data_IF_441245385931
#
_entry.id   IF_441245385931
#
_cell.length_a   1.000
_cell.length_b   1.000
_cell.length_c   1.000
_cell.angle_alpha   90.00
_cell.angle_beta   90.00
_cell.angle_gamma   90.00
#
_symmetry.space_group_name_H-M   'P 1'
#
loop_
_entity.id
_entity.type
_entity.pdbx_description
1 polymer ?
#
# COMPACT_ATOMS: atom_id res chain seq x y z
N UNK A 1 56.24 9.57 -67.95
CA UNK A 1 56.75 10.50 -67.82
C UNK A 1 56.85 11.24 -66.54
N UNK A 2 57.98 11.41 -66.02
CA UNK A 2 58.21 11.73 -64.53
C UNK A 2 58.41 12.72 -64.19
N UNK A 3 57.72 13.64 -63.25
CA UNK A 3 57.89 14.74 -62.45
C UNK A 3 58.96 14.49 -61.26
N UNK A 4 60.13 14.99 -61.92
CA UNK A 4 61.23 15.52 -61.19
C UNK A 4 60.97 16.29 -60.38
N UNK A 5 60.72 15.94 -59.07
CA UNK A 5 60.86 16.90 -57.34
C UNK A 5 62.19 17.24 -57.68
N UNK A 6 61.82 19.15 -57.87
CA UNK A 6 62.75 19.99 -57.10
C UNK A 6 63.17 20.14 -55.81
N UNK A 7 64.10 19.37 -55.42
CA UNK A 7 65.32 19.72 -53.95
C UNK A 7 65.14 21.44 -53.59
N UNK A 8 64.40 22.05 -52.99
CA UNK A 8 65.10 23.92 -52.34
C UNK A 8 65.76 23.54 -52.02
N UNK A 9 67.29 23.93 -52.38
CA UNK A 9 68.53 24.45 -51.50
C UNK A 9 68.20 25.18 -50.22
N UNK A 10 69.17 24.16 -49.56
CA UNK A 10 68.92 25.14 -47.97
C UNK A 10 69.48 26.58 -47.77
N UNK A 11 68.82 27.66 -47.48
CA UNK A 11 69.15 28.96 -46.87
C UNK A 11 70.30 29.10 -46.40
N UNK A 12 70.90 27.82 -45.86
CA UNK A 12 72.22 28.37 -43.91
C UNK A 12 73.44 27.65 -44.78
N UNK A 13 74.58 27.81 -44.79
CA UNK A 13 75.37 26.96 -44.54
C UNK A 13 75.51 25.95 -43.92
N UNK A 14 76.45 24.35 -44.28
CA UNK A 14 76.65 23.50 -43.75
C UNK A 14 77.28 23.70 -42.04
N UNK A 15 76.70 23.37 -40.68
CA UNK A 15 77.10 23.50 -39.54
C UNK A 15 76.51 25.34 -38.72
N UNK A 16 75.77 25.85 -39.57
CA UNK A 16 75.24 26.92 -38.74
C UNK A 16 74.34 26.51 -37.48
N UNK A 17 74.64 26.65 -36.44
CA UNK A 17 73.71 26.59 -35.09
C UNK A 17 73.16 27.90 -34.64
N UNK A 18 72.36 28.04 -35.40
CA UNK A 18 71.04 29.41 -35.47
C UNK A 18 70.90 29.50 -33.78
N UNK A 19 71.00 30.84 -33.44
CA UNK A 19 70.39 30.80 -31.70
C UNK A 19 69.54 30.73 -31.79
N UNK A 20 68.40 30.09 -31.12
CA UNK A 20 67.13 29.82 -30.63
C UNK A 20 66.34 31.21 -30.35
N UNK A 21 64.95 31.22 -31.16
CA UNK A 21 64.74 32.43 -30.86
C UNK A 21 63.72 32.17 -29.68
N UNK A 22 63.60 33.77 -28.97
CA UNK A 22 63.32 33.57 -27.81
C UNK A 22 62.15 33.64 -27.87
N UNK A 23 61.42 32.57 -27.21
CA UNK A 23 59.95 32.08 -26.74
C UNK A 23 59.38 33.36 -26.94
N UNK A 24 58.46 34.01 -27.05
CA UNK A 24 57.39 34.96 -27.09
C UNK A 24 56.61 34.52 -25.69
N UNK A 25 56.49 35.01 -25.04
CA UNK A 25 55.23 34.74 -23.73
C UNK A 25 54.21 35.42 -23.92
N UNK A 26 53.43 34.32 -24.32
CA UNK A 26 52.19 34.88 -24.32
C UNK A 26 51.67 35.26 -22.99
N UNK A 27 51.68 36.35 -22.97
CA UNK A 27 50.51 36.96 -21.46
C UNK A 27 49.15 36.81 -21.57
N UNK A 28 48.91 36.07 -20.84
CA UNK A 28 47.02 35.66 -21.07
C UNK A 28 46.30 36.90 -20.25
N UNK A 29 45.80 38.09 -21.25
CA UNK A 29 45.24 38.93 -21.21
C UNK A 29 43.87 38.33 -20.31
N UNK A 30 43.51 38.91 -19.35
CA UNK A 30 42.02 38.23 -19.01
C UNK A 30 41.32 39.41 -19.38
N UNK A 31 40.47 39.17 -20.70
CA UNK A 31 39.46 39.85 -20.50
C UNK A 31 38.16 40.14 -19.59
N UNK A 32 37.97 40.99 -19.25
CA UNK A 32 36.51 41.40 -18.08
C UNK A 32 35.66 40.81 -18.90
N UNK A 33 34.88 39.79 -18.19
CA UNK A 33 33.21 38.78 -18.91
C UNK A 33 32.75 39.98 -19.49
N UNK A 34 32.05 39.77 -20.25
CA UNK A 34 31.32 40.64 -21.15
C UNK A 34 29.75 40.47 -20.68
N UNK A 35 28.90 41.48 -21.08
CA UNK A 35 27.35 41.32 -20.58
C UNK A 35 27.25 40.00 -21.24
N UNK A 36 27.40 39.59 -22.24
CA UNK A 36 26.77 38.06 -22.85
C UNK A 36 27.12 37.08 -22.36
N UNK A 37 28.64 36.99 -21.50
CA UNK A 37 29.02 36.01 -21.02
C UNK A 37 28.14 35.78 -19.61
N UNK A 38 27.81 37.07 -18.84
CA UNK A 38 27.39 36.79 -17.48
C UNK A 38 25.57 35.91 -17.81
N UNK A 39 25.08 36.96 -19.00
CA UNK A 39 23.87 36.57 -19.28
C UNK A 39 23.85 35.02 -19.51
N UNK A 40 24.61 34.00 -20.42
CA UNK A 40 24.82 32.94 -20.73
C UNK A 40 25.12 31.97 -19.30
N UNK A 41 25.99 32.73 -18.27
CA UNK A 41 25.81 31.58 -17.55
C UNK A 41 24.69 31.48 -16.40
N UNK A 42 24.20 32.78 -16.28
CA UNK A 42 22.84 33.15 -15.53
C UNK A 42 22.02 31.67 -16.00
N UNK A 43 21.83 31.89 -17.51
CA UNK A 43 20.81 30.84 -18.44
C UNK A 43 21.46 29.38 -18.08
N UNK A 44 22.75 29.48 -17.92
CA UNK A 44 23.06 27.88 -17.42
C UNK A 44 23.02 27.23 -16.14
N UNK A 45 23.06 28.31 -15.37
CA UNK A 45 23.04 27.64 -14.09
C UNK A 45 21.32 27.92 -13.86
N UNK A 46 20.40 28.42 -14.42
CA UNK A 46 19.23 28.09 -14.48
C UNK A 46 18.65 26.92 -15.14
N UNK A 47 19.03 26.12 -16.05
CA UNK A 47 19.52 25.32 -16.87
C UNK A 47 19.95 23.79 -15.78
N UNK A 48 20.66 23.95 -15.03
CA UNK A 48 21.49 23.36 -13.98
C UNK A 48 20.41 23.08 -12.79
N UNK A 49 19.90 24.52 -12.54
CA UNK A 49 18.84 24.27 -11.17
C UNK A 49 17.69 23.88 -11.19
N UNK A 50 17.18 24.12 -12.62
CA UNK A 50 15.82 23.01 -13.00
C UNK A 50 16.04 21.89 -13.11
N UNK A 51 17.37 21.30 -13.94
CA UNK A 51 17.53 19.55 -13.64
C UNK A 51 17.72 19.01 -12.26
N UNK A 52 18.63 19.71 -11.72
CA UNK A 52 18.58 19.34 -10.17
C UNK A 52 17.27 19.45 -9.61
N UNK A 53 16.13 20.18 -10.28
CA UNK A 53 15.35 19.88 -9.09
C UNK A 53 14.08 18.89 -9.92
N UNK A 54 14.41 18.66 -11.14
CA UNK A 54 13.68 17.51 -11.17
C UNK A 54 14.43 15.96 -11.24
N UNK A 55 15.46 16.23 -10.99
CA UNK A 55 16.59 14.84 -10.48
C UNK A 55 16.05 14.81 -8.91
N UNK A 56 15.86 15.88 -8.05
CA UNK A 56 15.59 16.01 -6.57
C UNK A 56 13.92 15.40 -6.55
N UNK A 57 12.88 15.61 -7.70
CA UNK A 57 11.77 15.54 -7.45
C UNK A 57 11.70 13.45 -7.97
N UNK A 58 12.44 13.06 -9.47
CA UNK A 58 12.40 11.96 -9.40
C UNK A 58 13.20 11.01 -8.29
N UNK A 59 13.72 11.65 -7.20
CA UNK A 59 14.53 10.92 -6.04
C UNK A 59 13.65 10.81 -5.32
N UNK A 60 12.61 12.18 -4.98
CA UNK A 60 11.47 12.09 -3.82
C UNK A 60 10.33 11.07 -4.64
N UNK A 61 10.18 10.66 -5.66
CA UNK A 61 9.14 9.63 -6.20
C UNK A 61 9.22 8.17 -5.83
N UNK A 62 10.77 7.85 -5.98
CA UNK A 62 11.45 6.51 -5.53
C UNK A 62 11.25 6.21 -4.22
N UNK A 63 11.32 7.52 -3.33
CA UNK A 63 11.57 7.32 -2.19
C UNK A 63 10.22 7.37 -1.46
N UNK A 64 8.74 6.59 -1.60
CA UNK A 64 7.98 7.03 -0.47
C UNK A 64 7.89 6.22 0.10
N UNK A 65 8.56 5.98 1.30
CA UNK A 65 8.42 5.39 2.00
C UNK A 65 7.17 4.66 2.57
N UNK A 66 6.66 3.31 2.22
CA UNK A 66 5.60 2.64 3.34
C UNK A 66 5.42 3.27 4.63
N UNK A 67 4.32 3.53 5.30
CA UNK A 67 3.84 3.74 6.38
C UNK A 67 4.12 2.33 7.02
N UNK A 68 4.93 2.47 8.22
CA UNK A 68 4.74 0.81 8.60
C UNK A 68 3.61 0.48 9.10
N UNK A 69 3.55 -1.25 9.17
CA UNK A 69 2.33 -1.90 9.60
C UNK A 69 1.52 -1.59 10.78
N UNK A 70 0.89 -1.29 11.11
CA UNK A 70 0.22 -0.87 12.54
C UNK A 70 -0.62 -2.16 12.67
N UNK A 71 -1.07 -2.14 13.98
CA UNK A 71 -1.37 -3.26 14.75
C UNK A 71 -3.00 -2.91 15.82
N UNK A 72 -4.16 -2.82 14.40
CA UNK A 72 -5.19 -2.04 15.55
C UNK A 72 -6.19 -3.32 16.15
N UNK A 73 -6.50 -2.92 17.29
CA UNK A 73 -7.05 -3.69 18.30
C UNK A 73 -8.21 -3.35 18.33
N UNK A 74 -9.57 -3.93 18.49
CA UNK A 74 -10.75 -3.25 18.67
C UNK A 74 -10.78 -3.23 19.87
N UNK A 75 -10.44 -1.87 20.76
CA UNK A 75 -10.98 -1.59 21.82
C UNK A 75 -12.39 -1.63 22.06
N UNK A 76 -13.03 -1.03 23.26
CA UNK A 76 -14.22 -0.12 24.32
C UNK A 76 -14.81 0.44 22.74
N UNK A 77 -15.90 -0.32 22.22
CA UNK A 77 -16.48 0.02 21.12
C UNK A 77 -17.67 1.09 22.21
N UNK A 78 -17.74 2.34 21.22
CA UNK A 78 -19.22 3.68 21.90
C UNK A 78 -20.26 2.92 20.95
N UNK A 79 -21.52 3.42 21.40
CA UNK A 79 -22.62 3.28 21.04
C UNK A 79 -22.76 4.23 19.98
N UNK A 80 -22.38 5.01 19.78
CA UNK A 80 -22.64 6.66 18.56
C UNK A 80 -21.49 7.26 17.98
N UNK A 81 -21.14 6.12 16.63
CA UNK A 81 -20.52 6.25 15.67
C UNK A 81 -22.14 7.06 14.97
N UNK A 82 -22.36 7.91 14.89
CA UNK A 82 -23.25 8.68 14.12
C UNK A 82 -22.97 9.95 13.61
N UNK A 83 -23.20 10.16 12.08
CA UNK A 83 -22.93 11.44 11.90
C UNK A 83 -24.56 12.08 11.05
N UNK A 84 -24.76 13.48 11.45
CA UNK A 84 -26.46 13.74 11.07
C UNK A 84 -26.00 14.96 10.51
N UNK A 85 -26.99 15.82 9.41
CA UNK A 85 -26.72 17.17 9.31
C UNK A 85 -28.45 17.10 8.29
N UNK A 86 -29.13 18.16 7.70
CA UNK A 86 -30.12 18.29 7.56
C UNK A 86 -30.68 17.42 6.70
N UNK A 87 -30.13 16.80 6.11
CA UNK A 87 -30.30 16.07 4.43
C UNK A 87 -30.34 14.70 5.12
N UNK A 88 -29.20 14.22 5.49
CA UNK A 88 -29.08 12.60 5.93
C UNK A 88 -28.55 12.69 7.46
N UNK A 89 -28.72 10.70 7.68
CA UNK A 89 -27.82 10.76 9.06
C UNK A 89 -27.23 9.58 8.61
N UNK A 90 -26.16 8.92 8.40
CA UNK A 90 -25.36 8.27 8.73
C UNK A 90 -24.93 7.51 10.07
N UNK A 91 -25.61 6.20 10.18
CA UNK A 91 -25.18 5.45 11.51
C UNK A 91 -23.92 4.17 10.77
N UNK A 92 -23.14 3.63 11.88
CA UNK A 92 -22.11 3.04 12.04
C UNK A 92 -22.74 1.76 12.90
N UNK A 93 -22.67 0.77 12.50
CA UNK A 93 -22.73 -0.46 13.24
C UNK A 93 -21.17 -1.23 14.02
N UNK A 94 -20.97 -0.80 14.66
CA UNK A 94 -19.51 -0.62 15.45
C UNK A 94 -18.94 -2.37 15.81
N UNK A 95 -20.02 -3.09 15.27
CA UNK A 95 -19.66 -4.79 15.81
C UNK A 95 -19.31 -5.41 14.00
N UNK A 96 -19.78 -4.90 13.13
CA UNK A 96 -20.14 -5.43 11.74
C UNK A 96 -19.01 -4.16 10.81
N UNK A 97 -18.90 -3.01 11.10
CA UNK A 97 -18.26 -2.05 10.49
C UNK A 97 -18.94 -1.53 9.37
N UNK A 98 -20.28 -2.28 9.06
CA UNK A 98 -21.63 -2.47 8.31
C UNK A 98 -22.31 -0.46 8.68
N UNK A 99 -22.89 0.07 7.72
CA UNK A 99 -23.26 1.25 7.88
C UNK A 99 -24.98 1.19 6.87
N UNK A 100 -25.42 2.47 7.78
CA UNK A 100 -26.76 2.83 7.08
C UNK A 100 -26.85 4.45 6.59
N UNK A 101 -27.49 5.15 5.57
CA UNK A 101 -27.75 6.01 5.52
C UNK A 101 -29.79 6.54 5.22
N UNK A 102 -29.92 6.99 6.05
CA UNK A 102 -30.85 7.65 6.27
C UNK A 102 -31.39 8.77 5.36
N UNK A 103 -32.06 8.77 4.05
CA UNK A 103 -32.32 10.13 3.30
C UNK A 103 -33.56 10.91 4.12
N UNK A 104 -33.01 11.65 4.92
CA UNK A 104 -34.50 12.72 5.65
C UNK A 104 -35.38 12.91 4.51
N UNK A 105 -35.58 13.55 3.26
CA UNK A 105 -36.26 13.57 2.79
C UNK A 105 -37.36 13.23 2.23
N UNK A 106 -36.93 11.65 1.83
CA UNK A 106 -37.92 10.62 1.30
C UNK A 106 -37.96 9.54 2.21
N UNK A 107 -37.10 9.52 3.34
CA UNK A 107 -37.29 8.46 4.20
C UNK A 107 -36.98 7.13 4.05
N UNK A 108 -36.11 7.49 2.95
CA UNK A 108 -35.47 5.34 2.49
C UNK A 108 -33.53 5.41 2.82
N UNK A 109 -33.88 4.58 3.42
CA UNK A 109 -32.17 3.82 3.63
C UNK A 109 -31.57 2.86 3.18
N UNK A 110 -30.45 3.52 3.01
CA UNK A 110 -29.48 3.05 1.83
C UNK A 110 -28.67 2.42 3.19
N UNK A 111 -28.17 1.21 2.47
CA UNK A 111 -27.65 0.12 3.02
C UNK A 111 -25.96 -0.15 2.73
N UNK A 112 -24.72 -0.44 3.38
CA UNK A 112 -23.36 -0.18 3.15
C UNK A 112 -23.15 -1.87 2.88
N UNK A 113 -24.17 -2.66 2.94
CA UNK A 113 -24.05 -3.74 2.54
C UNK A 113 -25.53 -5.13 2.51
N UNK A 114 -25.74 -5.91 1.83
CA UNK A 114 -26.90 -6.32 1.94
C UNK A 114 -27.27 -7.04 2.79
N UNK A 115 -28.56 -6.31 3.36
CA UNK A 115 -29.36 -7.14 4.50
C UNK A 115 -29.21 -8.66 5.00
N UNK A 116 -29.26 -9.60 3.75
CA UNK A 116 -30.00 -11.06 3.60
C UNK A 116 -27.86 -11.52 3.27
N UNK A 117 -27.39 -10.96 3.52
CA UNK A 117 -25.80 -11.65 2.92
C UNK A 117 -25.64 -12.91 3.32
N UNK A 118 -25.67 -13.03 4.96
CA UNK A 118 -25.61 -14.27 5.56
C UNK A 118 -26.11 -15.64 5.50
N UNK A 119 -27.66 -15.17 4.78
CA UNK A 119 -28.59 -16.11 4.49
C UNK A 119 -28.62 -16.41 2.86
N UNK A 120 -27.77 -15.56 2.14
CA UNK A 120 -28.24 -16.30 0.81
C UNK A 120 -27.98 -17.10 0.20
N UNK A 121 -28.96 -17.95 -0.25
CA UNK A 121 -28.63 -19.69 -0.70
C UNK A 121 -28.20 -20.05 -1.91
N UNK A 122 -27.66 -18.74 -3.10
CA UNK A 122 -26.90 -18.90 -4.23
C UNK A 122 -25.40 -18.76 -3.78
N UNK A 123 -25.16 -17.31 -2.99
CA UNK A 123 -23.58 -17.38 -2.37
C UNK A 123 -22.82 -18.60 -2.12
N UNK A 124 -21.80 -18.66 -1.94
CA UNK A 124 -20.86 -19.59 -1.36
C UNK A 124 -20.45 -18.43 -0.02
N UNK A 125 -19.47 -19.39 0.66
CA UNK A 125 -19.14 -19.01 1.80
C UNK A 125 -18.34 -17.45 1.78
N UNK A 126 -17.53 -18.03 0.85
CA UNK A 126 -16.30 -16.33 0.38
C UNK A 126 -17.50 -15.01 -0.20
N UNK A 127 -18.32 -15.77 -0.86
CA UNK A 127 -19.64 -14.47 -1.48
C UNK A 127 -19.89 -13.75 -0.50
N UNK A 128 -20.44 -14.71 0.58
CA UNK A 128 -21.77 -13.93 1.97
C UNK A 128 -20.55 -13.37 2.35
N UNK A 129 -18.79 -13.39 2.81
CA UNK A 129 -18.46 -12.75 3.97
C UNK A 129 -17.90 -11.28 2.62
N UNK A 130 -17.62 -11.54 1.56
CA UNK A 130 -17.31 -10.37 0.29
C UNK A 130 -18.60 -9.22 0.65
N UNK A 131 -20.13 -9.92 0.99
CA UNK A 131 -21.11 -9.19 0.91
C UNK A 131 -21.31 -8.38 2.70
N UNK A 132 -20.60 -9.12 3.52
CA UNK A 132 -20.39 -8.42 4.73
C UNK A 132 -19.51 -7.13 4.56
N UNK A 133 -18.71 -6.96 3.83
CA UNK A 133 -17.36 -6.09 3.86
C UNK A 133 -17.37 -4.76 3.09
N UNK A 134 -16.48 -3.76 3.70
CA UNK A 134 -16.63 -2.40 3.32
C UNK A 134 -15.38 -2.12 2.67
N UNK A 135 -14.42 -3.26 2.73
CA UNK A 135 -13.59 -3.51 1.58
C UNK A 135 -13.09 -4.66 1.19
N UNK A 136 -12.45 -5.16 -0.14
CA UNK A 136 -11.59 -6.01 -0.79
C UNK A 136 -10.37 -5.85 -1.13
N UNK A 137 -9.25 -6.75 -0.88
CA UNK A 137 -8.04 -6.38 -0.90
C UNK A 137 -8.03 -7.93 -1.43
N UNK A 138 -7.54 -7.22 -2.99
CA UNK A 138 -6.91 -8.18 -3.67
C UNK A 138 -5.52 -7.85 -4.26
N UNK A 139 -4.22 -9.01 -3.69
CA UNK A 139 -3.34 -8.65 -3.87
C UNK A 139 -2.44 -9.97 -4.55
N UNK A 140 -0.97 -9.90 -4.57
CA UNK A 140 -0.31 -10.95 -5.41
C UNK A 140 0.30 -12.21 -3.93
N UNK A 141 0.54 -13.49 -3.97
CA UNK A 141 0.97 -14.34 -3.66
C UNK A 141 2.45 -14.17 -3.80
N UNK A 142 3.10 -14.61 -2.84
CA UNK A 142 4.55 -15.17 -2.77
C UNK A 142 5.02 -15.90 -4.34
N UNK A 143 4.14 -17.11 -5.15
CA UNK A 143 4.09 -17.56 -6.32
C UNK A 143 3.57 -16.90 -7.27
N UNK A 144 2.88 -15.61 -7.11
CA UNK A 144 2.24 -14.69 -8.32
C UNK A 144 1.06 -15.07 -9.00
N UNK A 145 0.19 -16.19 -7.91
CA UNK A 145 -0.80 -16.11 -7.58
C UNK A 145 -1.89 -14.97 -7.28
N UNK A 146 -2.64 -14.34 -7.75
CA UNK A 146 -3.66 -13.43 -7.21
C UNK A 146 -4.59 -14.41 -5.90
N UNK A 147 -4.48 -13.67 -4.59
CA UNK A 147 -5.76 -13.67 -3.47
C UNK A 147 -6.32 -12.63 -2.88
N UNK A 148 -8.01 -12.61 -2.35
CA UNK A 148 -8.38 -11.61 -2.15
C UNK A 148 -8.27 -11.84 -0.56
N UNK A 149 -8.80 -11.03 -0.02
CA UNK A 149 -8.82 -11.01 1.72
C UNK A 149 -10.02 -9.78 1.55
N UNK A 150 -11.30 -10.48 2.38
CA UNK A 150 -12.10 -9.03 3.37
C UNK A 150 -12.12 -8.96 4.35
N UNK A 151 -12.68 -7.37 4.73
CA UNK A 151 -12.59 -7.05 5.92
C UNK A 151 -13.33 -7.57 6.70
N UNK A 152 -14.60 -8.30 6.70
CA UNK A 152 -15.65 -9.03 7.81
C UNK A 152 -14.58 -10.35 8.15
N UNK A 153 -14.42 -11.14 7.09
CA UNK A 153 -13.60 -12.58 7.92
C UNK A 153 -12.02 -11.71 8.53
N UNK A 154 -10.90 -11.07 7.50
CA UNK A 154 -9.65 -10.74 7.85
C UNK A 154 -9.63 -10.04 8.97
N UNK A 155 -10.25 -9.15 9.56
CA UNK A 155 -10.10 -8.06 10.38
C UNK A 155 -11.37 -7.94 11.45
N UNK A 156 -13.01 -7.91 10.83
CA UNK A 156 -13.69 -7.57 11.57
C UNK A 156 -14.24 -8.81 12.75
N UNK A 157 -14.22 -9.40 12.11
CA UNK A 157 -14.08 -11.31 13.12
C UNK A 157 -13.16 -11.55 14.11
N UNK A 158 -12.12 -10.22 13.74
CA UNK A 158 -10.99 -10.98 14.47
C UNK A 158 -10.96 -9.73 15.45
N UNK A 159 -11.18 -9.17 15.70
CA UNK A 159 -11.22 -7.97 16.41
C UNK A 159 -10.06 -7.49 15.98
N UNK A 160 -9.83 -7.03 15.06
CA UNK A 160 -8.17 -6.29 13.88
C UNK A 160 -9.01 -5.14 13.69
N UNK A 161 -9.33 -3.84 14.17
CA UNK A 161 -10.12 -3.06 13.96
C UNK A 161 -9.92 -1.67 14.86
N UNK A 162 -9.82 -0.55 14.52
CA UNK A 162 -10.61 0.56 15.45
C UNK A 162 -11.15 1.91 14.50
N UNK A 163 -12.19 2.37 15.58
CA UNK A 163 -13.06 3.07 15.40
C UNK A 163 -13.04 4.58 15.84
N UNK A 164 -13.22 5.64 15.42
CA UNK A 164 -12.39 7.08 15.56
C UNK A 164 -13.10 8.02 14.94
N UNK A 165 -13.97 8.34 16.03
CA UNK A 165 -14.97 9.63 15.57
C UNK A 165 -14.24 11.21 16.14
N UNK A 166 -13.73 12.21 15.26
CA UNK A 166 -13.46 13.57 15.14
C UNK A 166 -14.45 14.41 14.59
N UNK A 167 -15.22 14.86 15.16
CA UNK A 167 -15.85 15.92 14.70
C UNK A 167 -17.08 15.46 13.67
N UNK A 168 -16.61 15.97 12.43
CA UNK A 168 -18.13 15.33 11.88
C UNK A 168 -17.36 14.08 10.60
N UNK A 169 -16.02 13.29 11.41
CA UNK A 169 -15.50 12.49 10.75
C UNK A 169 -15.72 11.12 11.06
N UNK A 170 -15.49 9.68 10.87
CA UNK A 170 -15.66 8.87 11.19
C UNK A 170 -15.23 7.99 10.42
N UNK A 171 -13.61 7.16 10.96
CA UNK A 171 -12.59 6.92 10.42
C UNK A 171 -12.64 5.19 11.04
N UNK A 172 -12.38 4.13 10.20
CA UNK A 172 -12.51 2.78 10.78
C UNK A 172 -11.50 2.38 10.04
N UNK A 173 -10.20 1.86 11.04
CA UNK A 173 -8.92 1.65 10.90
C UNK A 173 -8.83 0.18 10.82
N UNK A 174 -8.15 -0.78 9.70
CA UNK A 174 -8.46 -2.05 9.47
C UNK A 174 -7.01 -2.57 8.98
N UNK A 175 -6.83 -3.71 10.62
CA UNK A 175 -5.66 -4.34 10.20
C UNK A 175 -6.33 -6.04 9.76
N UNK A 176 -5.99 -6.27 8.46
CA UNK A 176 -6.51 -7.06 7.08
C UNK A 176 -5.29 -7.88 7.35
N UNK A 177 -5.51 -9.60 8.13
CA UNK A 177 -4.81 -10.83 7.68
C UNK A 177 -4.63 -11.35 9.09
N UNK A 178 -3.79 -11.93 8.67
CA UNK A 178 -2.71 -12.10 9.91
C UNK A 178 -1.09 -11.13 10.22
N UNK A 179 -1.85 -10.39 11.23
CA UNK A 179 -0.83 -9.53 12.15
C UNK A 179 -0.44 -10.44 13.48
N UNK A 180 0.76 -10.88 13.82
CA UNK A 180 0.61 -11.24 15.05
C UNK A 180 1.09 -9.73 15.69
N UNK A 181 0.99 -9.50 16.60
CA UNK A 181 1.49 -8.41 17.75
C UNK A 181 2.62 -8.17 17.55
N UNK A 182 3.31 -7.62 17.66
CA UNK A 182 4.93 -7.34 17.79
C UNK A 182 4.81 -7.36 19.13
N UNK A 183 5.75 -8.15 19.52
CA UNK A 183 6.15 -7.70 21.18
C UNK A 183 7.62 -7.31 21.13
N UNK A 184 7.77 -6.32 22.65
CA UNK A 184 9.16 -5.50 22.10
C UNK A 184 9.54 -6.13 23.39
N UNK A 185 10.41 -7.03 23.05
CA UNK A 185 11.20 -7.61 23.69
C UNK A 185 12.58 -7.84 22.51
N UNK A 186 13.83 -8.14 23.19
CA UNK A 186 14.85 -8.80 22.76
C UNK A 186 14.75 -10.38 21.81
N UNK A 187 14.93 -10.40 20.62
CA UNK A 187 15.08 -11.17 19.61
C UNK A 187 15.90 -12.16 19.91
N UNK A 188 17.56 -11.50 20.21
CA UNK A 188 18.62 -12.07 20.28
C UNK A 188 18.96 -11.16 21.10
N UNK A 189 20.45 -12.21 21.61
CA UNK A 189 20.77 -11.58 23.32
C UNK A 189 22.57 -12.20 23.03
N UNK A 190 23.61 -11.48 23.36
CA UNK A 190 24.39 -12.53 23.77
C UNK A 190 24.96 -12.18 24.98
N UNK A 191 25.42 -13.07 25.80
CA UNK A 191 26.00 -13.15 27.02
C UNK A 191 26.17 -11.73 27.57
N UNK A 192 26.68 -10.87 27.18
CA UNK A 192 26.58 -9.57 27.93
C UNK A 192 25.47 -8.81 28.27
N UNK A 193 24.78 -9.00 26.71
CA UNK A 193 22.94 -8.62 26.82
C UNK A 193 22.50 -9.14 27.69
N UNK A 194 22.52 -10.67 27.32
CA UNK A 194 21.60 -11.16 28.72
C UNK A 194 21.67 -11.20 30.20
N UNK A 195 23.31 -10.90 30.46
CA UNK A 195 23.41 -10.38 31.88
C UNK A 195 22.67 -9.08 32.47
N UNK A 196 23.11 -7.78 31.72
CA UNK A 196 22.95 -6.74 31.51
C UNK A 196 20.91 -6.41 31.67
N UNK A 197 20.33 -6.97 30.81
CA UNK A 197 19.19 -7.71 31.10
C UNK A 197 18.56 -8.22 31.93
N UNK A 198 18.99 -9.39 32.77
CA UNK A 198 18.72 -9.74 33.72
C UNK A 198 18.99 -9.70 35.25
N UNK A 199 19.81 -8.53 34.90
CA UNK A 199 20.47 -8.28 36.26
C UNK A 199 19.35 -7.31 37.15
N UNK A 200 19.22 -7.82 38.73
CA UNK A 200 18.70 -7.47 39.88
C UNK A 200 16.92 -8.05 39.59
N UNK A 201 16.51 -9.31 38.34
CA UNK A 201 15.63 -9.97 38.47
C UNK A 201 15.39 -10.66 39.62
N UNK A 202 13.91 -11.45 39.81
CA UNK A 202 13.97 -12.48 40.58
C UNK A 202 14.70 -13.65 39.90
N UNK A 203 15.11 -14.72 40.61
CA UNK A 203 15.16 -15.52 40.42
C UNK A 203 14.22 -16.54 39.13
N UNK A 204 12.92 -16.69 39.65
CA UNK A 204 11.44 -17.26 38.85
C UNK A 204 11.83 -16.01 37.41
N UNK A 205 12.04 -15.07 37.29
CA UNK A 205 12.21 -13.92 35.94
C UNK A 205 13.55 -14.07 34.80
N UNK A 206 14.15 -14.87 36.21
CA UNK A 206 15.38 -15.18 35.12
C UNK A 206 15.42 -16.37 34.65
N UNK A 207 14.72 -17.55 35.38
CA UNK A 207 14.57 -18.68 35.03
C UNK A 207 13.32 -18.76 33.71
N UNK A 208 12.11 -17.69 33.61
CA UNK A 208 11.56 -18.15 32.80
C UNK A 208 11.91 -17.47 31.38
N UNK A 209 12.97 -15.98 31.58
CA UNK A 209 13.65 -15.00 30.14
C UNK A 209 14.67 -16.44 29.76
N UNK A 210 15.21 -17.38 30.53
CA UNK A 210 16.08 -18.40 30.32
C UNK A 210 15.46 -19.46 29.33
N UNK A 211 13.76 -19.89 29.91
CA UNK A 211 13.52 -20.48 28.87
C UNK A 211 12.82 -19.98 27.45
N UNK A 212 12.54 -18.67 27.20
CA UNK A 212 12.28 -18.31 26.23
C UNK A 212 13.21 -18.40 25.12
N UNK A 213 14.70 -18.79 25.56
CA UNK A 213 15.50 -18.61 24.23
C UNK A 213 16.15 -19.51 24.25
N UNK A 214 16.69 -20.62 23.13
CA UNK A 214 17.92 -21.25 23.14
C UNK A 214 19.02 -20.68 22.84
N UNK A 215 19.91 -21.46 23.94
CA UNK A 215 21.26 -21.19 24.53
C UNK A 215 22.59 -21.53 23.21
N UNK A 216 22.76 -20.89 22.87
CA UNK A 216 24.43 -21.96 21.97
C UNK A 216 25.62 -21.09 21.84
N UNK A 217 26.37 -21.98 21.73
CA UNK A 217 27.83 -21.68 21.76
C UNK A 217 28.64 -21.91 21.29
N UNK A 218 29.98 -21.83 20.74
CA UNK A 218 30.77 -22.87 19.78
C UNK A 218 30.59 -24.28 19.81
N UNK A 219 30.82 -24.53 21.00
CA UNK A 219 30.24 -25.86 21.17
C UNK A 219 29.31 -26.88 20.53
N UNK A 220 28.10 -26.02 20.23
CA UNK A 220 27.21 -26.50 20.73
C UNK A 220 26.59 -26.70 18.53
N UNK A 221 27.31 -26.64 17.79
CA UNK A 221 27.49 -26.48 16.39
C UNK A 221 28.83 -27.18 16.20
N UNK A 222 28.67 -27.86 14.70
CA UNK A 222 29.90 -28.30 14.13
C UNK A 222 29.88 -28.21 12.54
N UNK A 223 31.31 -28.01 11.85
CA UNK A 223 31.76 -28.41 10.73
C UNK A 223 30.77 -27.30 9.38
N UNK A 224 29.84 -27.02 8.79
CA UNK A 224 29.17 -26.01 7.95
C UNK A 224 28.64 -25.17 8.82
N UNK A 225 27.53 -26.26 9.63
CA UNK A 225 26.56 -25.76 10.53
C UNK A 225 27.06 -24.55 11.65
N UNK A 226 28.79 -24.78 11.97
CA UNK A 226 28.91 -23.82 12.80
C UNK A 226 30.02 -22.67 12.11
N UNK A 227 30.12 -22.81 10.51
CA UNK A 227 31.19 -21.66 9.54
C UNK A 227 29.37 -20.53 9.28
N UNK A 228 28.37 -21.24 9.30
CA UNK A 228 27.25 -20.61 8.40
C UNK A 228 26.70 -19.79 10.01
N UNK A 229 26.26 -20.46 11.45
CA UNK A 229 26.64 -19.95 12.48
C UNK A 229 27.20 -18.19 12.97
N UNK A 230 28.88 -18.28 12.71
CA UNK A 230 29.72 -17.45 13.08
C UNK A 230 29.87 -16.68 11.88
N UNK A 231 28.75 -16.65 10.93
CA UNK A 231 28.86 -16.07 9.84
C UNK A 231 27.55 -15.02 10.08
N UNK A 232 26.38 -15.39 10.66
CA UNK A 232 25.26 -14.84 10.93
C UNK A 232 25.81 -14.04 12.39
N UNK A 233 26.34 -14.49 13.48
CA UNK A 233 26.39 -14.18 14.58
C UNK A 233 28.31 -14.58 15.17
N UNK A 234 29.36 -13.28 14.37
CA UNK A 234 30.11 -13.45 14.86
C UNK A 234 30.61 -13.42 16.21
N UNK A 235 29.89 -13.00 16.98
CA UNK A 235 30.29 -12.68 18.61
C UNK A 235 30.34 -14.04 19.57
N UNK A 236 29.48 -15.31 18.56
CA UNK A 236 29.42 -16.17 19.14
C UNK A 236 30.37 -17.53 19.17
N UNK A 237 31.77 -16.56 18.78
CA UNK A 237 33.13 -17.20 19.16
C UNK A 237 33.63 -16.83 20.37
N UNK A 238 33.04 -15.97 20.93
CA UNK A 238 33.39 -15.57 22.15
C UNK A 238 32.65 -15.48 23.31
N UNK A 239 31.15 -15.93 23.51
CA UNK A 239 30.52 -15.97 24.35
C UNK A 239 29.10 -16.61 23.90
N UNK A 240 28.37 -16.83 24.95
CA UNK A 240 26.94 -17.66 24.25
C UNK A 240 25.92 -16.41 23.90
N UNK A 241 25.35 -16.84 22.87
CA UNK A 241 24.10 -16.48 22.29
C UNK A 241 22.97 -17.12 22.91
N UNK A 242 21.69 -16.44 23.25
CA UNK A 242 20.59 -16.83 23.18
C UNK A 242 19.49 -16.50 22.06
N UNK A 243 18.99 -17.05 21.30
CA UNK A 243 18.28 -16.42 20.16
C UNK A 243 16.47 -17.09 20.92
N UNK A 244 16.08 -16.26 20.53
CA UNK A 244 14.13 -16.80 20.97
C UNK A 244 13.70 -17.83 20.35
N UNK A 245 12.71 -18.57 20.47
CA UNK A 245 12.57 -19.83 20.28
C UNK A 245 11.17 -19.35 19.09
N UNK A 246 12.00 -20.14 18.12
CA UNK A 246 10.80 -19.64 16.98
C UNK A 246 9.40 -19.58 17.00
N UNK A 247 8.88 -20.78 17.65
CA UNK A 247 7.54 -20.99 18.34
C UNK A 247 7.24 -20.43 19.61
N UNK A 248 7.49 -19.41 20.12
CA UNK A 248 7.36 -18.77 21.40
C UNK A 248 5.63 -18.58 21.51
N UNK A 249 5.07 -19.45 22.75
CA UNK A 249 3.81 -18.97 22.88
C UNK A 249 3.21 -17.23 23.03
N UNK A 250 2.03 -16.89 22.99
CA UNK A 250 1.28 -15.78 22.97
C UNK A 250 1.93 -15.36 24.53
N UNK A 251 1.40 -16.14 25.44
CA UNK A 251 1.89 -15.86 26.87
C UNK A 251 2.87 -15.56 27.31
N UNK A 252 3.54 -16.13 26.86
CA UNK A 252 5.55 -16.09 27.04
C UNK A 252 5.67 -15.27 26.85
N UNK A 253 5.18 -14.70 24.90
CA UNK A 253 5.89 -13.44 24.79
C UNK A 253 5.40 -12.11 25.47
N UNK A 254 4.24 -12.18 25.87
CA UNK A 254 3.81 -10.97 26.73
C UNK A 254 4.30 -11.11 27.90
N UNK A 255 5.07 -11.92 28.76
CA UNK A 255 5.69 -12.16 29.70
C UNK A 255 6.96 -11.27 29.70
N UNK A 256 7.45 -11.89 28.54
CA UNK A 256 8.96 -11.38 28.01
C UNK A 256 9.08 -9.56 27.94
N UNK A 257 8.06 -9.32 27.41
CA UNK A 257 7.65 -8.04 27.12
C UNK A 257 7.30 -7.06 28.84
N UNK A 258 6.64 -8.14 29.34
CA UNK A 258 6.05 -7.27 30.96
C UNK A 258 7.80 -7.20 31.25
N UNK A 259 8.37 -8.00 31.42
CA UNK A 259 10.43 -7.61 31.80
C UNK A 259 11.08 -6.94 31.73
N UNK A 260 10.89 -7.10 30.06
CA UNK A 260 11.77 -6.25 29.21
C UNK A 260 11.37 -5.00 29.47
N UNK A 261 10.34 -4.34 29.09
CA UNK A 261 9.89 -3.04 29.60
C UNK A 261 10.10 -2.27 31.01
N UNK A 262 9.67 -3.20 31.73
CA UNK A 262 10.22 -2.91 33.38
C UNK A 262 11.66 -2.53 33.27
N UNK A 263 12.11 -3.12 32.45
CA UNK A 263 13.95 -2.94 32.66
C UNK A 263 14.62 -1.89 31.84
N UNK A 264 13.22 -1.47 31.28
CA UNK A 264 13.54 0.12 30.28
C UNK A 264 13.63 -0.40 28.50
N UNK A 265 13.66 -1.67 28.58
CA UNK A 265 13.79 -1.99 27.15
C UNK A 265 12.64 -1.51 25.75
N UNK A 266 13.39 -0.43 24.89
CA UNK A 266 12.44 0.35 24.08
C UNK A 266 11.92 -0.35 22.67
N UNK A 267 10.90 0.58 22.18
CA UNK A 267 10.46 -0.06 20.43
C UNK A 267 11.74 0.13 19.84
N UNK A 268 12.76 1.41 20.17
CA UNK A 268 13.76 1.44 19.44
C UNK A 268 14.99 0.58 19.60
N UNK A 269 15.22 -0.02 20.89
CA UNK A 269 16.04 -0.96 21.01
C UNK A 269 15.66 -2.59 20.66
N UNK A 270 13.89 -2.35 20.44
CA UNK A 270 13.40 -3.66 19.26
C UNK A 270 14.03 -3.93 18.03
N UNK A 271 13.73 -2.39 17.22
CA UNK A 271 14.07 -2.25 15.89
C UNK A 271 15.83 -2.67 15.96
N UNK A 272 16.65 -2.52 16.56
CA UNK A 272 17.81 -2.51 16.81
C UNK A 272 18.42 -3.91 16.72
N UNK A 273 17.72 -4.84 17.76
CA UNK A 273 17.65 -5.78 18.07
C UNK A 273 17.52 -6.90 16.66
N UNK A 274 16.31 -6.44 16.65
CA UNK A 274 15.34 -7.00 14.93
C UNK A 274 16.35 -6.89 14.20
N UNK A 275 17.17 -5.90 13.57
CA UNK A 275 18.40 -5.76 12.58
C UNK A 275 19.65 -6.72 12.64
N UNK A 276 19.98 -7.51 13.96
CA UNK A 276 20.42 -8.32 14.04
C UNK A 276 20.61 -9.57 14.30
N UNK A 277 18.80 -10.00 14.27
CA UNK A 277 18.35 -11.64 14.45
C UNK A 277 18.16 -12.15 13.08
N UNK A 278 18.93 -12.88 12.88
CA UNK A 278 19.35 -13.31 11.24
C UNK A 278 18.21 -14.96 11.17
N UNK A 279 17.87 -14.85 11.90
CA UNK A 279 16.62 -16.43 11.82
C UNK A 279 15.69 -15.87 11.47
N UNK A 280 15.49 -15.64 10.05
CA UNK A 280 14.08 -15.39 9.01
C UNK A 280 13.68 -16.92 8.43
N UNK A 281 12.93 -17.59 9.34
CA UNK A 281 12.19 -18.23 9.20
C UNK A 281 10.39 -18.40 9.61
N UNK A 282 10.59 -16.77 10.23
CA UNK A 282 9.26 -16.48 10.23
C UNK A 282 8.43 -15.91 8.83
N UNK A 283 7.58 -17.01 8.35
CA UNK A 283 7.14 -17.07 7.32
C UNK A 283 5.83 -15.93 7.01
N UNK A 284 6.44 -15.20 6.93
CA UNK A 284 5.68 -13.90 6.48
C UNK A 284 4.33 -13.94 5.99
N UNK A 285 2.98 -13.92 6.42
CA UNK A 285 1.97 -14.01 6.21
C UNK A 285 1.25 -12.65 5.46
N UNK A 286 0.30 -12.52 4.27
CA UNK A 286 -0.36 -11.25 4.49
C UNK A 286 -0.60 -10.78 5.47
N UNK A 287 -1.17 -9.17 5.23
CA UNK A 287 -0.88 -8.12 6.21
C UNK A 287 -1.07 -6.79 5.57
N UNK A 288 -2.29 -6.30 6.02
CA UNK A 288 -2.77 -4.62 5.29
C UNK A 288 -3.12 -4.05 6.25
N UNK A 289 -3.11 -2.88 5.99
CA UNK A 289 -3.60 -1.65 6.78
C UNK A 289 -4.03 -0.82 5.73
N UNK A 290 -5.89 -0.76 5.76
CA UNK A 290 -6.53 0.60 4.83
C UNK A 290 -7.48 1.10 6.21
N UNK A 291 -7.59 2.41 5.72
CA UNK A 291 -8.67 2.90 6.21
C UNK A 291 -9.28 3.52 5.69
N UNK A 292 -10.80 3.49 5.92
CA UNK A 292 -11.86 4.54 5.64
C UNK A 292 -12.29 5.50 6.34
N UNK A 293 -12.80 6.75 5.83
CA UNK A 293 -12.91 8.09 6.52
C UNK A 293 -14.78 8.58 5.94
N UNK A 294 -15.11 8.50 6.68
CA UNK A 294 -16.90 9.24 6.07
C UNK A 294 -16.91 10.08 6.77
N UNK A 295 -17.91 11.05 5.40
CA UNK A 295 -17.92 12.21 6.01
C UNK A 295 -19.43 12.71 5.27
N UNK A 296 -20.28 13.70 6.02
CA UNK A 296 -21.26 14.58 5.24
C UNK A 296 -21.12 15.55 4.79
N UNK A 297 -21.44 16.18 3.66
CA UNK A 297 -21.12 16.90 3.21
C UNK A 297 -22.82 17.42 2.22
N UNK A 298 -23.63 18.53 2.73
CA UNK A 298 -24.71 18.48 2.15
C UNK A 298 -25.72 17.68 1.87
N UNK A 299 -26.20 17.33 0.85
CA UNK A 299 -26.48 15.80 0.37
C UNK A 299 -25.93 14.53 0.29
N UNK A 300 -24.87 14.93 0.44
CA UNK A 300 -23.61 13.70 -0.32
C UNK A 300 -23.01 12.98 1.70
N UNK A 301 -22.77 11.68 1.41
CA UNK A 301 -21.78 10.87 1.87
C UNK A 301 -20.70 10.86 0.85
N UNK A 302 -19.44 11.16 1.70
CA UNK A 302 -18.06 11.37 1.10
C UNK A 302 -17.78 10.08 2.10
N UNK A 303 -17.06 9.49 1.10
CA UNK A 303 -16.00 7.87 1.21
C UNK A 303 -14.58 8.55 0.75
N UNK A 304 -13.40 8.42 1.75
CA UNK A 304 -12.38 8.41 1.38
C UNK A 304 -11.16 7.50 2.08
N UNK A 305 -10.90 7.17 0.90
CA UNK A 305 -9.88 6.08 1.33
C UNK A 305 -8.53 6.60 1.50
N UNK A 306 -7.62 7.12 1.97
CA UNK A 306 -6.18 7.62 1.95
C UNK A 306 -4.98 6.80 1.43
N UNK A 307 -4.88 6.30 -0.14
CA UNK A 307 -3.75 5.82 -0.75
C UNK A 307 -2.20 5.73 0.20
N UNK A 308 -1.97 6.90 0.51
CA UNK A 308 -0.49 7.45 1.39
C UNK A 308 -0.58 6.69 2.54
N UNK A 309 -1.75 6.31 3.30
CA UNK A 309 -1.24 5.83 4.02
C UNK A 309 -1.96 4.31 4.63
N UNK A 310 -1.97 3.34 3.32
CA UNK A 310 -1.79 1.81 3.32
C UNK A 310 -0.70 1.50 3.36
N UNK A 311 -0.69 0.61 4.58
CA UNK A 311 0.87 -0.02 4.64
C UNK A 311 0.84 -1.54 4.60
N UNK A 312 1.36 -2.54 3.60
CA UNK A 312 1.17 -3.87 3.60
C UNK A 312 2.96 -4.73 3.86
N UNK A 313 2.95 -5.89 4.13
CA UNK A 313 3.79 -6.55 3.80
C UNK A 313 4.41 -6.55 2.32
N UNK A 314 5.69 -6.39 1.69
CA UNK A 314 6.22 -5.53 0.48
C UNK A 314 5.94 -7.44 -0.47
N UNK A 315 6.28 -8.20 0.30
CA UNK A 315 5.94 -9.57 -0.49
C UNK A 315 4.75 -9.92 -0.76
N UNK A 316 4.02 -9.36 -0.77
CA UNK A 316 2.28 -9.50 -0.85
C UNK A 316 1.56 -7.69 -1.43
N UNK A 317 2.14 -7.44 -2.75
CA UNK A 317 1.58 -6.18 -2.78
C UNK A 317 -0.02 -6.10 -3.55
N UNK A 318 -0.40 -5.02 -2.73
CA UNK A 318 -1.62 -4.87 -3.37
C UNK A 318 -1.92 -5.08 -4.40
N UNK A 319 -2.95 -5.42 -5.20
CA UNK A 319 -3.03 -5.34 -6.93
C UNK A 319 -4.52 -4.61 -7.20
N UNK A 320 -5.53 -4.45 -6.60
CA UNK A 320 -6.65 -3.92 -6.59
C UNK A 320 -7.42 -3.78 -4.93
N UNK A 321 -8.23 -2.39 -4.96
CA UNK A 321 -8.78 -1.87 -3.79
C UNK A 321 -10.20 -1.92 -4.28
N UNK A 322 -11.20 -2.66 -3.66
CA UNK A 322 -12.59 -2.63 -4.07
C UNK A 322 -13.13 -1.99 -2.73
N UNK A 323 -13.96 -1.27 -2.65
CA UNK A 323 -14.29 -0.04 -1.69
C UNK A 323 -15.73 0.33 -1.97
N UNK A 324 -16.20 -0.28 -0.65
CA UNK A 324 -17.92 -0.01 -0.63
C UNK A 324 -18.47 -1.31 -1.68
N UNK A 325 -17.91 -2.70 -1.75
CA UNK A 325 -18.27 -3.01 -2.78
C UNK A 325 -19.79 -3.81 -3.19
N UNK A 326 -20.76 -3.37 -2.32
CA UNK A 326 -22.52 -3.91 -2.00
C UNK A 326 -23.29 -2.97 -1.87
N UNK A 327 -22.62 -1.02 -1.53
CA UNK A 327 -23.29 -0.46 -1.12
C UNK A 327 -24.58 -0.23 -2.26
N UNK A 328 -25.68 -0.33 -1.82
CA UNK A 328 -27.14 -0.16 -1.95
C UNK A 328 -27.81 -0.95 -3.02
N UNK A 329 -26.95 -2.13 -3.18
CA UNK A 329 -27.35 -3.70 -3.72
C UNK A 329 -27.96 -3.90 -3.43
N UNK A 330 -29.21 -4.18 -4.87
CA UNK A 330 -30.40 -4.52 -5.24
C UNK A 330 -30.57 -6.22 -5.19
N UNK A 331 -31.98 -6.27 -3.86
CA UNK A 331 -31.50 -7.99 -3.58
C UNK A 331 -32.52 -8.53 -4.97
N UNK A 332 -32.86 -10.00 -4.71
CA UNK A 332 -33.36 -10.67 -5.74
C UNK A 332 -35.53 -10.26 -6.11
N UNK A 333 -35.68 -9.29 -5.23
CA UNK A 333 -37.35 -9.39 -5.15
C UNK A 333 -37.06 -7.84 -5.52
N UNK A 334 -36.26 -7.05 -6.03
CA UNK A 334 -36.14 -5.60 -6.19
C UNK A 334 -36.14 -5.01 -7.35
N UNK A 335 -36.25 -4.01 -7.70
CA UNK A 335 -36.86 -3.80 -8.71
C UNK A 335 -36.06 -2.19 -9.08
N UNK A 336 -35.12 -2.19 -10.18
CA UNK A 336 -34.57 -1.14 -10.25
C UNK A 336 -33.13 -1.24 -11.29
N UNK A 337 -32.36 -0.48 -11.37
CA UNK A 337 -30.91 -0.45 -12.30
C UNK A 337 -29.79 -0.51 -11.89
N UNK A 338 -28.58 -0.81 -12.40
CA UNK A 338 -27.44 -0.12 -12.16
C UNK A 338 -27.14 0.97 -13.43
N UNK A 339 -26.69 2.01 -13.09
CA UNK A 339 -26.38 2.49 -14.08
C UNK A 339 -24.70 2.50 -14.31
N UNK A 340 -24.04 2.49 -15.57
CA UNK A 340 -22.45 2.41 -15.63
C UNK A 340 -22.06 3.37 -16.89
N UNK A 341 -21.52 3.74 -17.20
CA UNK A 341 -20.98 5.14 -17.58
C UNK A 341 -20.07 4.12 -19.08
N UNK A 342 -20.91 3.41 -19.75
CA UNK A 342 -20.51 2.50 -21.24
C UNK A 342 -20.68 3.60 -21.97
N UNK A 343 -19.85 4.42 -23.18
CA UNK A 343 -20.63 5.65 -24.04
C UNK A 343 -21.48 6.79 -23.34
N UNK A 344 -22.45 6.85 -23.28
CA UNK A 344 -23.13 8.04 -22.63
C UNK A 344 -23.69 7.92 -21.64
N UNK A 345 -23.70 6.73 -21.39
CA UNK A 345 -24.12 6.52 -19.94
C UNK A 345 -25.32 5.05 -20.62
N UNK A 346 -25.39 4.18 -19.63
CA UNK A 346 -26.03 2.54 -19.74
C UNK A 346 -26.82 1.99 -18.65
N UNK A 347 -27.49 1.36 -18.68
CA UNK A 347 -28.38 0.79 -17.53
C UNK A 347 -28.85 -0.99 -17.85
N UNK A 348 -28.08 -1.15 -16.29
CA UNK A 348 -28.31 -2.99 -16.68
C UNK A 348 -29.45 -3.16 -15.19
N UNK A 349 -30.16 -3.72 -15.28
CA UNK A 349 -31.54 -3.86 -15.02
C UNK A 349 -31.61 -4.75 -14.48
N UNK A 350 -31.89 -4.51 -12.52
CA UNK A 350 -32.11 -5.93 -11.53
C UNK A 350 -32.37 -7.40 -12.28
N UNK A 351 -32.42 -8.41 -11.58
CA UNK A 351 -32.98 -9.72 -12.21
C UNK A 351 -32.83 -10.22 -13.28
N UNK A 352 -32.34 -9.58 -14.72
CA UNK A 352 -32.54 -9.57 -16.13
C UNK A 352 -32.46 -10.73 -16.33
N UNK A 353 -32.10 -11.72 -15.42
CA UNK A 353 -31.79 -13.31 -15.81
C UNK A 353 -30.66 -13.79 -16.90
N UNK A 354 -29.80 -12.71 -17.35
CA UNK A 354 -28.34 -12.76 -18.20
C UNK A 354 -27.25 -13.46 -17.58
N UNK A 355 -27.61 -14.55 -16.47
CA UNK A 355 -26.43 -14.98 -15.48
C UNK A 355 -25.23 -15.60 -16.90
N UNK A 356 -25.43 -16.03 -18.01
CA UNK A 356 -24.41 -16.54 -18.75
C UNK A 356 -23.46 -15.35 -19.25
N UNK A 357 -23.60 -14.33 -19.48
CA UNK A 357 -22.88 -12.97 -19.76
C UNK A 357 -22.22 -12.82 -18.61
N UNK A 358 -21.10 -12.03 -19.09
CA UNK A 358 -19.79 -11.96 -18.69
C UNK A 358 -20.75 -10.69 -17.59
N UNK A 359 -20.07 -9.83 -16.22
CA UNK A 359 -20.20 -9.22 -15.70
C UNK A 359 -19.99 -8.07 -16.59
N UNK A 360 -19.92 -6.44 -15.92
CA UNK A 360 -19.53 -5.32 -17.18
C UNK A 360 -18.08 -5.27 -15.85
N UNK A 361 -17.36 -5.06 -16.03
CA UNK A 361 -16.36 -4.02 -16.50
C UNK A 361 -15.33 -3.10 -17.40
N UNK A 362 -15.18 -2.17 -16.69
CA UNK A 362 -14.20 -1.15 -17.79
C UNK A 362 -13.31 -0.37 -16.83
N UNK A 363 -11.96 0.15 -17.37
CA UNK A 363 -11.25 1.13 -16.74
C UNK A 363 -11.75 2.60 -17.05
N UNK A 364 -11.65 3.65 -16.21
CA UNK A 364 -12.11 4.83 -16.37
C UNK A 364 -11.04 5.38 -17.28
N UNK A 365 -11.61 6.18 -18.05
CA UNK A 365 -10.93 6.44 -19.92
C UNK A 365 -10.22 5.57 -20.42
N UNK A 366 -10.51 4.19 -20.39
CA UNK A 366 -10.05 3.29 -20.91
C UNK A 366 -8.33 3.07 -20.86
N UNK A 367 -8.31 2.42 -22.23
CA UNK A 367 -6.52 2.22 -22.05
C UNK A 367 -5.74 4.10 -21.78
N UNK A 368 -4.07 3.85 -21.96
CA UNK A 368 -3.55 5.20 -21.86
C UNK A 368 -2.52 4.89 -23.29
N UNK A 369 -2.95 5.34 -24.26
CA UNK A 369 -2.54 5.62 -25.64
C UNK A 369 -1.52 5.42 -25.36
N UNK A 370 -0.67 6.24 -24.58
CA UNK A 370 1.30 6.40 -25.19
C UNK A 370 1.75 4.79 -24.65
N UNK A 371 1.17 3.81 -23.83
CA UNK A 371 1.68 2.78 -23.75
C UNK A 371 1.45 1.86 -24.91
N UNK A 372 2.65 1.30 -24.87
CA UNK A 372 2.34 -0.11 -25.84
C UNK A 372 1.78 -1.25 -25.13
N UNK A 373 1.10 -2.20 -26.16
CA UNK A 373 -0.07 -3.00 -25.99
C UNK A 373 -0.38 -3.77 -26.95
N UNK A 374 -0.80 -5.13 -26.77
CA UNK A 374 -1.34 -5.84 -27.57
C UNK A 374 -2.43 -5.41 -28.38
N UNK A 375 -2.91 -6.16 -29.68
CA UNK A 375 -3.69 -5.13 -30.36
C UNK A 375 -5.38 -5.97 -29.83
N UNK A 376 -5.63 -5.11 -29.21
CA UNK A 376 -7.59 -5.12 -29.01
C UNK A 376 -8.42 -5.02 -29.65
N UNK A 377 -9.56 -6.57 -29.91
CA UNK A 377 -10.35 -6.32 -30.86
C UNK A 377 -11.66 -5.11 -30.63
N UNK A 378 -12.09 -5.48 -28.99
CA UNK A 378 -12.90 -4.61 -28.78
C UNK A 378 -12.33 -4.11 -27.09
N UNK A 379 -12.75 -2.93 -27.06
CA UNK A 379 -12.33 -2.44 -25.30
C UNK A 379 -13.43 -1.38 -24.98
N UNK A 380 -13.84 -1.94 -23.54
CA UNK A 380 -14.93 -1.40 -23.12
C UNK A 380 -14.08 -0.22 -22.36
N UNK A 381 -14.47 0.18 -22.00
CA UNK A 381 -13.73 1.64 -21.39
C UNK A 381 -15.47 2.64 -20.47
N UNK A 382 -15.20 2.91 -19.25
CA UNK A 382 -15.66 4.07 -18.62
C UNK A 382 -15.37 5.30 -19.41
N UNK A 383 -16.49 6.37 -19.80
CA UNK A 383 -16.47 7.24 -20.15
C UNK A 383 -16.17 8.41 -19.41
N UNK A 384 -16.99 8.25 -18.35
CA UNK A 384 -16.64 8.77 -16.95
C UNK A 384 -16.62 8.33 -15.81
N UNK A 385 -16.31 8.91 -14.89
CA UNK A 385 -16.58 8.53 -13.27
C UNK A 385 -17.32 7.99 -12.38
N UNK A 386 -18.50 7.78 -13.02
CA UNK A 386 -19.66 7.50 -12.29
C UNK A 386 -20.09 6.61 -12.53
N UNK A 387 -21.15 6.09 -11.64
CA UNK A 387 -22.06 4.72 -11.92
C UNK A 387 -23.01 5.40 -10.88
N UNK A 388 -23.77 4.24 -10.34
CA UNK A 388 -25.35 4.24 -9.82
C UNK A 388 -25.60 3.20 -9.78
N UNK A 389 -27.34 3.29 -8.68
CA UNK A 389 -28.28 2.44 -8.55
C UNK A 389 -29.12 3.03 -8.24
N UNK A 390 -30.29 2.68 -8.99
CA UNK A 390 -31.38 3.13 -8.68
C UNK A 390 -32.88 2.41 -8.21
N UNK A 391 -33.60 2.74 -7.80
CA UNK A 391 -34.81 1.81 -7.30
C UNK A 391 -35.84 2.89 -7.82
N UNK A 392 -37.66 2.77 -7.78
CA UNK A 392 -38.52 3.22 -8.32
C UNK A 392 -38.14 4.73 -7.49
N UNK A 393 -38.18 4.59 -6.69
CA UNK A 393 -38.11 6.01 -5.88
C UNK A 393 -37.29 6.56 -5.36
N UNK A 394 -36.15 6.34 -5.38
CA UNK A 394 -34.70 6.65 -5.07
C UNK A 394 -33.62 6.26 -5.70
N UNK A 395 -32.83 6.95 -6.06
CA UNK A 395 -31.26 6.56 -6.75
C UNK A 395 -30.24 7.26 -6.01
N UNK A 396 -28.71 6.72 -6.28
CA UNK A 396 -27.64 6.94 -5.44
C UNK A 396 -26.82 6.79 -6.73
N UNK A 397 -26.41 8.45 -7.11
CA UNK A 397 -25.06 8.78 -7.97
C UNK A 397 -23.92 8.54 -7.38
N UNK A 398 -22.92 7.59 -7.88
CA UNK A 398 -21.27 7.60 -7.36
C UNK A 398 -20.77 8.49 -8.01
N UNK A 399 -19.83 9.44 -7.83
CA UNK A 399 -18.81 10.03 -8.35
C UNK A 399 -17.50 10.12 -7.83
N UNK A 400 -16.64 9.20 -8.87
CA UNK A 400 -15.18 8.98 -8.68
C UNK A 400 -14.64 10.33 -9.03
N UNK A 401 -14.31 11.30 -7.34
CA UNK A 401 -14.08 12.51 -7.01
C UNK A 401 -12.10 12.39 -7.41
N UNK A 402 -11.90 11.35 -6.69
CA UNK A 402 -10.25 11.14 -6.66
C UNK A 402 -9.95 9.84 -6.72
N UNK A 403 -8.84 9.78 -7.47
CA UNK A 403 -8.69 8.43 -8.39
C UNK A 403 -8.70 7.65 -8.81
N UNK A 404 -9.75 8.11 -9.54
CA UNK A 404 -10.74 7.91 -11.12
C UNK A 404 -9.57 7.06 -12.31
N UNK A 405 -8.37 7.86 -12.22
CA UNK A 405 -7.32 7.08 -13.20
C UNK A 405 -6.89 5.93 -12.98
N UNK A 406 -7.38 5.56 -11.65
CA UNK A 406 -6.93 4.42 -11.38
C UNK A 406 -7.86 3.29 -10.97
N UNK A 407 -9.08 3.80 -10.99
CA UNK A 407 -10.29 3.01 -10.93
C UNK A 407 -10.90 2.61 -12.25
N UNK A 408 -11.53 1.31 -11.90
CA UNK A 408 -12.26 0.90 -12.91
C UNK A 408 -13.92 0.16 -12.11
N UNK A 409 -14.94 0.14 -13.09
CA UNK A 409 -16.10 0.12 -12.80
C UNK A 409 -16.76 -1.40 -12.80
N UNK A 410 -17.01 -2.36 -11.68
CA UNK A 410 -17.65 -3.54 -12.19
C UNK A 410 -19.38 -3.22 -11.98
N UNK A 411 -20.00 -3.93 -12.81
CA UNK A 411 -21.46 -4.32 -12.29
C UNK A 411 -21.48 -5.85 -12.35
N UNK A 412 -22.36 -6.24 -11.81
CA UNK A 412 -22.44 -7.80 -11.44
C UNK A 412 -23.97 -7.93 -11.37
N UNK A 413 -24.53 -8.78 -11.75
CA UNK A 413 -25.87 -9.46 -11.75
C UNK A 413 -26.57 -10.27 -11.48
N UNK A 414 -27.75 -10.35 -9.99
CA UNK A 414 -28.11 -11.49 -9.03
C UNK A 414 -27.86 -12.60 -10.12
N UNK A 415 -27.93 -14.00 -9.25
CA UNK A 415 -27.97 -15.39 -9.93
C UNK A 415 -26.37 -15.87 -10.45
N UNK A 416 -25.74 -14.93 -10.22
CA UNK A 416 -24.38 -15.47 -10.89
C UNK A 416 -23.19 -15.93 -9.30
N UNK A 417 -23.12 -14.73 -8.64
CA UNK A 417 -21.68 -15.20 -7.67
C UNK A 417 -22.77 -14.84 -6.43
N UNK A 418 -24.42 -14.92 -6.29
CA UNK A 418 -25.25 -14.10 -5.36
C UNK A 418 -26.09 -13.93 -5.63
N UNK A 419 -27.30 -13.27 -4.98
CA UNK A 419 -28.73 -13.07 -5.12
C UNK A 419 -28.88 -11.67 -5.12
N UNK A 420 -27.79 -10.96 -5.32
CA UNK A 420 -27.77 -9.42 -5.55
C UNK A 420 -26.94 -8.72 -6.66
N UNK A 421 -27.57 -7.73 -6.87
CA UNK A 421 -26.82 -6.56 -7.75
C UNK A 421 -26.54 -5.78 -7.68
N UNK A 422 -25.30 -5.35 -8.08
CA UNK A 422 -23.92 -4.67 -7.59
C UNK A 422 -23.27 -4.10 -8.43
N UNK A 423 -23.36 -2.46 -8.71
CA UNK A 423 -21.98 -1.58 -9.07
C UNK A 423 -21.24 -0.85 -7.91
N UNK A 424 -19.80 -0.81 -8.50
CA UNK A 424 -18.82 -0.40 -7.37
C UNK A 424 -17.78 -0.19 -8.50
N UNK A 425 -16.71 0.92 -7.54
CA UNK A 425 -15.31 0.94 -8.41
C UNK A 425 -14.35 -0.15 -7.33
N UNK A 426 -13.40 -0.57 -8.49
CA UNK A 426 -11.99 -1.16 -8.18
C UNK A 426 -11.10 -0.44 -7.99
N UNK A 427 -10.55 0.21 -7.49
CA UNK A 427 -8.87 0.73 -7.68
C UNK A 427 -7.77 0.11 -7.79
N UNK A 428 -7.09 -0.12 -9.02
CA UNK A 428 -5.81 -0.68 -9.59
C UNK A 428 -4.67 -0.12 -8.74
N UNK A 429 -3.82 -0.75 -7.99
CA UNK A 429 -2.64 -0.24 -7.15
C UNK A 429 -1.33 -0.67 -7.34
N UNK A 430 -1.57 -1.68 -8.42
CA UNK A 430 0.10 -2.06 -9.22
C UNK A 430 -0.68 -2.26 -10.23
N UNK A 431 -0.03 -1.72 -11.66
CA UNK A 431 -0.11 -2.39 -13.13
C UNK A 431 0.86 -3.31 -13.20
N UNK A 432 0.70 -4.37 -13.16
CA UNK A 432 1.74 -5.79 -13.61
C UNK A 432 1.83 -6.09 -14.97
N UNK A 433 0.95 -5.70 -16.42
CA UNK A 433 1.16 -6.22 -17.18
C UNK A 433 2.17 -5.00 -18.08
N UNK A 434 2.41 -3.68 -17.40
CA UNK A 434 2.80 -2.77 -18.27
C UNK A 434 3.90 -2.07 -17.83
N UNK A 435 3.93 -1.51 -16.25
CA UNK A 435 5.08 -1.05 -15.67
C UNK A 435 4.45 -0.94 -14.20
N UNK A 436 5.12 -1.07 -13.20
CA UNK A 436 4.40 -0.86 -11.89
C UNK A 436 4.79 0.58 -11.36
N UNK A 437 3.50 0.74 -11.07
CA UNK A 437 2.68 1.71 -10.40
C UNK A 437 2.01 1.93 -9.00
N UNK A 438 2.90 2.75 -8.55
CA UNK A 438 1.90 2.74 -6.84
C UNK A 438 0.82 3.86 -6.53
N UNK A 439 -0.02 4.01 -6.71
CA UNK A 439 -1.23 4.65 -6.48
C UNK A 439 -1.08 5.29 -5.37
N UNK A 440 -0.04 5.54 -4.66
CA UNK A 440 0.43 6.07 -2.62
C UNK A 440 0.09 7.29 -2.87
N UNK A 441 0.40 8.38 -3.89
CA UNK A 441 0.29 10.01 -3.67
C UNK A 441 -1.29 10.33 -4.22
N UNK A 442 -2.47 9.01 -4.43
CA UNK A 442 -3.74 9.60 -4.51
C UNK A 442 -4.35 8.74 -3.31
N UNK A 443 -5.89 9.18 -2.88
CA UNK A 443 -7.06 8.66 -2.46
C UNK A 443 -8.02 8.72 -3.19
N UNK A 444 -8.81 7.11 -3.08
CA UNK A 444 -9.95 6.82 -3.63
C UNK A 444 -10.90 7.75 -2.45
N UNK A 445 -12.26 8.51 -3.15
CA UNK A 445 -13.23 9.45 -3.22
C UNK A 445 -14.07 9.13 -3.43
N UNK A 446 -15.02 8.72 -2.85
CA UNK A 446 -16.62 9.16 -3.36
C UNK A 446 -17.37 10.28 -2.93
N UNK A 447 -18.09 10.12 -3.70
CA UNK A 447 -19.34 11.28 -3.57
C UNK A 447 -21.15 10.56 -3.92
N UNK A 448 -21.48 10.24 -2.63
CA UNK A 448 -22.85 9.42 -2.97
C UNK A 448 -24.28 10.67 -3.13
#
# INVERSE_FOLDING_TARGET
>A
MEKEKKVKKSKYPEGYIGRPKPMKSKTFEIHKPTKKFWIGLAFALAIIGFLTYIVIRLIQVENVVQPPLEYYETGKLSSNYTLENNNLKFELDPETTTFTVLQKNTGKVWYSNPQGAMTDKLALTKEKNNMMSTLLIRYSTINGSDDTYDTYTNSVKRNFYNIEKKGNEITVNYTVGQMDREYIFPLIMYQEDFDKWTEGLSKSQVSAVGRAYHKYNKGSFKGAELADMLDKYPEMENQNLYLVFENIQTHVKVQMEEIFSKKGFTYEDYLENKKLYKESNIKEVPAFNVSIVYKLDGNNLVVNVPFSEIAYRLKYPIIQLSVLPYFGAGGPEDEGYMLIPEGGGSIINFNNGKVRQNGYYADCYGWDYAMERKAVITETRAAYPVFGIAYPDSSVLSVINKGAEYAGITAEIAGKLGSYNYVRADYKMLHREQYEVSARSQSAQFVY
#
